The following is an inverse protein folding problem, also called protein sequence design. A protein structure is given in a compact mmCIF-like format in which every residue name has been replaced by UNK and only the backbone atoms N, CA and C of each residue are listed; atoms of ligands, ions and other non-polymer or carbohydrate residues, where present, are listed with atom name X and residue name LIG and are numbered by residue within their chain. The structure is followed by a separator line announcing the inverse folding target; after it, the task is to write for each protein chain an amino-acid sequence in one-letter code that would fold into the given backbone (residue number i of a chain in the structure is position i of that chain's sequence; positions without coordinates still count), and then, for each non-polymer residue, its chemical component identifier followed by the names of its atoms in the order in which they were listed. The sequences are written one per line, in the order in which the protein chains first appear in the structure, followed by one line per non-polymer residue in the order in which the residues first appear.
data_IF_549679047463
#
_entry.id   IF_549679047463
#
_cell.length_a   1.000
_cell.length_b   1.000
_cell.length_c   1.000
_cell.angle_alpha   90.00
_cell.angle_beta   90.00
_cell.angle_gamma   90.00
#
_symmetry.space_group_name_H-M   'P 1'
#
loop_
_entity.id
_entity.type
_entity.pdbx_description
1 polymer ?
#
# COMPACT_ATOMS: atom_id res chain seq x y z
N UNK A 1 -1.67 29.56 1.35
CA UNK A 1 -3.01 29.35 0.61
C UNK A 1 -2.98 28.28 2.16
N UNK A 2 -5.00 28.47 2.24
CA UNK A 2 -5.27 27.54 3.88
C UNK A 2 -5.98 26.63 3.06
N UNK A 3 -4.72 25.81 2.97
CA UNK A 3 -5.17 23.96 2.77
C UNK A 3 -6.89 23.75 3.98
N UNK A 4 -7.58 23.53 3.29
CA UNK A 4 -8.71 23.03 4.18
C UNK A 4 -9.30 21.57 4.36
N UNK A 5 -9.22 20.47 5.73
CA UNK A 5 -8.93 19.46 5.89
C UNK A 5 -9.35 18.66 4.72
N UNK A 6 -10.42 18.70 3.81
CA UNK A 6 -10.96 17.98 3.00
C UNK A 6 -11.19 18.23 2.02
N UNK A 7 -10.14 19.45 1.25
CA UNK A 7 -10.18 19.61 0.16
C UNK A 7 -9.49 18.49 -1.02
N UNK A 8 -10.05 17.48 -1.71
CA UNK A 8 -9.96 17.03 -2.84
C UNK A 8 -8.77 17.96 -4.05
N UNK A 9 -7.31 17.66 -3.55
CA UNK A 9 -6.24 18.17 -4.71
C UNK A 9 -6.80 17.88 -6.12
N UNK A 10 -7.65 18.68 -7.17
CA UNK A 10 -7.99 18.28 -8.22
C UNK A 10 -6.74 18.99 -9.01
N UNK A 11 -5.82 18.12 -9.14
CA UNK A 11 -4.81 18.43 -9.95
C UNK A 11 -4.89 18.63 -11.77
N UNK A 12 -5.14 19.81 -11.89
CA UNK A 12 -5.29 19.76 -13.41
C UNK A 12 -4.13 19.42 -14.26
N UNK A 13 -4.28 18.61 -15.38
CA UNK A 13 -2.80 18.08 -15.83
C UNK A 13 -1.89 18.29 -16.17
N UNK A 14 -1.23 19.59 -15.93
CA UNK A 14 -0.13 20.64 -15.79
C UNK A 14 0.31 20.81 -14.67
N UNK A 15 -0.63 20.51 -13.24
CA UNK A 15 -0.73 21.26 -12.15
C UNK A 15 0.13 20.22 -11.18
N UNK A 16 1.68 20.78 -10.94
CA UNK A 16 2.40 20.15 -9.81
C UNK A 16 1.89 20.37 -8.52
N UNK A 17 2.36 19.33 -7.90
CA UNK A 17 1.84 18.99 -6.30
C UNK A 17 3.11 19.99 -5.65
N UNK A 18 2.15 20.92 -4.96
CA UNK A 18 3.30 22.23 -3.88
C UNK A 18 4.33 21.44 -3.48
N UNK A 19 5.59 21.05 -3.15
CA UNK A 19 6.96 20.60 -2.85
C UNK A 19 7.19 19.26 -3.48
N UNK A 20 6.75 18.83 -4.74
CA UNK A 20 6.86 17.66 -5.60
C UNK A 20 7.27 18.14 -7.43
N UNK A 21 7.97 19.21 -7.25
CA UNK A 21 7.84 19.77 -8.70
C UNK A 21 9.16 18.67 -9.37
N UNK A 22 9.65 17.66 -9.29
CA UNK A 22 10.47 16.70 -9.54
C UNK A 22 10.32 15.35 -10.03
N UNK A 23 9.07 14.70 -9.48
CA UNK A 23 8.62 13.72 -9.68
C UNK A 23 8.69 13.37 -10.97
N UNK A 24 9.23 11.90 -11.55
CA UNK A 24 9.91 11.73 -13.13
C UNK A 24 7.92 11.36 -13.58
N UNK A 25 7.26 11.40 -14.69
CA UNK A 25 6.54 10.53 -15.52
C UNK A 25 7.06 9.54 -15.27
N UNK A 26 5.79 8.69 -14.90
CA UNK A 26 5.66 7.05 -14.94
C UNK A 26 5.83 6.74 -16.79
N UNK A 27 6.90 6.12 -16.85
CA UNK A 27 6.95 5.60 -18.34
C UNK A 27 5.72 4.54 -18.77
N UNK A 28 5.40 4.84 -20.18
CA UNK A 28 4.39 3.70 -20.99
C UNK A 28 4.69 2.55 -21.07
N UNK A 29 5.78 2.20 -20.79
CA UNK A 29 5.87 0.49 -20.69
C UNK A 29 5.45 0.11 -19.60
N UNK A 30 5.16 0.30 -18.30
CA UNK A 30 4.59 0.42 -16.73
C UNK A 30 3.20 0.14 -16.92
N UNK A 31 2.42 1.09 -18.04
CA UNK A 31 0.86 1.17 -18.17
C UNK A 31 0.75 -0.06 -19.30
N UNK A 32 1.12 -0.62 -20.14
CA UNK A 32 1.02 -1.81 -20.85
C UNK A 32 1.64 -2.52 -20.19
N UNK A 33 2.55 -2.72 -19.63
CA UNK A 33 2.56 -3.77 -18.82
C UNK A 33 1.49 -4.67 -17.71
N UNK A 34 0.73 -3.47 -16.90
CA UNK A 34 -0.18 -3.32 -16.36
C UNK A 34 -1.86 -3.88 -16.83
N UNK A 35 -1.62 -3.28 -18.28
CA UNK A 35 -3.12 -3.61 -19.06
C UNK A 35 -2.91 -5.23 -19.49
N UNK A 36 -1.83 -5.45 -20.03
CA UNK A 36 -1.25 -6.77 -19.86
C UNK A 36 -1.41 -7.87 -19.80
N UNK A 37 -1.17 -7.56 -17.85
CA UNK A 37 -1.06 -7.96 -16.44
C UNK A 37 -3.12 -8.20 -16.37
N UNK A 38 -3.32 -7.23 -16.01
CA UNK A 38 -4.77 -7.27 -15.85
C UNK A 38 -5.37 -8.00 -16.81
N UNK A 39 -5.34 -7.93 -18.32
CA UNK A 39 -5.77 -8.95 -19.38
C UNK A 39 -5.73 -10.63 -19.24
N UNK A 40 -4.05 -10.66 -18.65
CA UNK A 40 -3.98 -12.15 -18.68
C UNK A 40 -4.75 -12.38 -17.05
N UNK A 41 -5.01 -11.64 -15.96
CA UNK A 41 -5.31 -12.44 -14.79
C UNK A 41 -7.03 -12.68 -15.05
N UNK A 42 -7.68 -11.92 -15.92
CA UNK A 42 -9.04 -11.94 -16.02
C UNK A 42 -9.44 -13.70 -16.85
N UNK A 43 -8.23 -13.53 -17.50
CA UNK A 43 -8.84 -14.89 -18.93
C UNK A 43 -8.32 -16.28 -18.18
N UNK A 44 -6.41 -15.77 -17.09
CA UNK A 44 -6.14 -16.94 -16.95
C UNK A 44 -6.59 -17.81 -15.41
N UNK A 45 -6.94 -18.94 -15.71
CA UNK A 45 -7.47 -19.92 -14.88
C UNK A 45 -6.66 -20.50 -13.85
N UNK A 46 -7.30 -20.79 -12.39
CA UNK A 46 -5.86 -20.75 -11.80
C UNK A 46 -6.30 -20.07 -10.59
N UNK A 47 -5.32 -20.57 -9.33
CA UNK A 47 -5.73 -20.07 -7.89
C UNK A 47 -4.84 -18.95 -7.66
N UNK A 48 -6.34 -18.38 -7.19
CA UNK A 48 -6.74 -16.75 -6.46
C UNK A 48 -5.21 -16.30 -5.85
N UNK A 49 -4.32 -17.05 -5.37
CA UNK A 49 -3.10 -16.57 -4.70
C UNK A 49 -2.02 -16.75 -5.73
N UNK A 50 -2.23 -17.32 -6.47
CA UNK A 50 -1.04 -17.21 -8.16
C UNK A 50 -1.20 -15.83 -8.69
N UNK A 51 -2.42 -15.38 -9.14
CA UNK A 51 -2.59 -14.30 -9.36
C UNK A 51 -2.42 -13.20 -8.25
N UNK A 52 -2.43 -12.64 -7.06
CA UNK A 52 -2.17 -12.31 -6.41
C UNK A 52 -0.60 -11.82 -6.18
N UNK A 53 0.36 -13.34 -6.09
CA UNK A 53 1.60 -13.58 -6.33
C UNK A 53 2.15 -12.39 -7.59
N UNK A 54 1.17 -12.97 -8.56
CA UNK A 54 1.84 -12.08 -10.11
C UNK A 54 1.78 -10.26 -9.69
N UNK A 55 0.58 -9.90 -9.17
CA UNK A 55 0.28 -8.25 -8.85
C UNK A 55 1.40 -8.36 -7.86
N UNK A 56 1.50 -8.56 -7.24
CA UNK A 56 3.34 -8.34 -6.01
C UNK A 56 4.20 -8.14 -7.32
N UNK A 57 4.71 -9.10 -7.71
CA UNK A 57 5.59 -9.30 -8.51
C UNK A 57 5.92 -8.00 -9.70
N UNK A 58 4.45 -7.43 -10.18
CA UNK A 58 4.72 -6.33 -10.86
C UNK A 58 5.12 -5.30 -10.18
N UNK A 59 4.29 -5.05 -8.95
CA UNK A 59 5.03 -3.67 -8.30
C UNK A 59 5.97 -4.34 -7.60
N UNK A 60 6.59 -5.20 -7.40
CA UNK A 60 7.91 -5.29 -6.76
C UNK A 60 9.07 -4.94 -8.10
N UNK A 61 8.57 -4.98 -9.42
CA UNK A 61 9.63 -4.85 -10.26
C UNK A 61 9.86 -3.01 -10.44
N UNK A 62 8.39 -2.82 -10.80
CA UNK A 62 8.03 -1.48 -10.60
C UNK A 62 8.65 -0.59 -9.76
N UNK A 63 8.41 -1.03 -8.44
CA UNK A 63 9.17 -0.47 -7.55
C UNK A 63 10.73 -0.14 -7.17
N UNK A 64 11.55 -1.41 -8.23
CA UNK A 64 12.79 -1.54 -8.16
C UNK A 64 13.15 -0.62 -9.23
N UNK A 65 12.44 -0.73 -10.47
CA UNK A 65 13.13 -0.09 -11.48
C UNK A 65 12.88 1.07 -11.46
N UNK A 66 11.68 1.62 -11.20
CA UNK A 66 11.34 3.02 -11.17
C UNK A 66 10.85 3.69 -10.15
N UNK A 67 10.34 3.60 -8.59
CA UNK A 67 9.53 4.38 -7.46
C UNK A 67 10.95 4.32 -6.80
N UNK A 68 11.87 3.15 -7.05
CA UNK A 68 13.38 3.57 -6.25
C UNK A 68 14.18 4.66 -6.81
N UNK A 69 13.82 5.73 -7.95
CA UNK A 69 14.64 6.55 -8.54
C UNK A 69 14.26 8.12 -7.87
N UNK A 70 13.67 8.03 -7.12
CA UNK A 70 12.90 9.23 -6.10
C UNK A 70 12.41 8.90 -5.03
N UNK A 71 12.44 8.02 -4.69
CA UNK A 71 12.17 6.89 -3.16
C UNK A 71 13.31 7.51 -2.18
N UNK A 72 13.60 7.32 -0.80
CA UNK A 72 13.96 7.17 0.11
C UNK A 72 13.56 5.74 0.93
N UNK A 73 13.17 4.63 0.21
CA UNK A 73 12.63 3.47 0.35
C UNK A 73 14.04 2.37 0.29
N UNK A 74 14.19 1.91 1.47
CA UNK A 74 15.48 0.89 1.44
C UNK A 74 14.93 -0.38 2.54
N UNK A 75 15.61 -1.46 2.66
CA UNK A 75 15.23 -2.67 3.40
C UNK A 75 16.17 -2.00 4.69
N UNK A 76 15.07 -2.13 5.40
CA UNK A 76 14.89 -1.65 7.29
C UNK A 76 14.57 -0.33 7.36
N UNK A 77 13.72 0.51 5.86
CA UNK A 77 13.26 1.27 6.16
C UNK A 77 11.60 0.84 6.76
N UNK A 78 11.38 1.66 7.77
CA UNK A 78 9.98 1.02 7.95
C UNK A 78 8.66 2.70 8.33
N UNK A 79 8.99 3.60 8.09
CA UNK A 79 8.18 4.98 7.95
C UNK A 79 6.71 4.26 7.76
N UNK A 80 6.18 3.39 6.87
CA UNK A 80 4.83 3.30 6.26
C UNK A 80 4.37 2.15 7.63
N UNK A 81 5.47 1.52 8.04
CA UNK A 81 5.08 0.40 9.36
C UNK A 81 4.48 0.74 10.41
N UNK A 82 3.83 2.51 10.59
CA UNK A 82 3.24 3.10 11.43
C UNK A 82 2.34 3.98 10.96
N UNK A 83 1.41 3.37 10.28
CA UNK A 83 0.15 4.06 9.54
C UNK A 83 -0.46 2.43 9.87
N UNK A 84 -2.00 2.55 9.70
CA UNK A 84 -3.14 1.45 9.36
C UNK A 84 -3.49 1.24 8.22
N UNK A 85 -3.46 -0.07 8.00
CA UNK A 85 -3.40 -0.51 6.49
C UNK A 85 -4.25 -1.32 6.68
N UNK A 86 -5.09 -1.72 5.17
CA UNK A 86 -5.99 -1.68 4.83
C UNK A 86 -6.21 -3.12 4.29
N UNK A 87 -6.46 -4.58 4.71
CA UNK A 87 -6.57 -5.81 4.48
C UNK A 87 -7.73 -6.57 4.03
N UNK A 88 -7.74 -6.87 2.59
CA UNK A 88 -8.94 -8.05 2.14
C UNK A 88 -8.80 -9.32 2.90
N UNK A 89 -9.73 -9.97 3.17
CA UNK A 89 -9.56 -11.49 3.74
C UNK A 89 -8.91 -12.18 2.81
N UNK A 90 -8.61 -12.11 1.65
CA UNK A 90 -7.86 -12.75 0.84
C UNK A 90 -6.29 -12.85 0.92
N UNK A 91 -6.00 -11.19 1.23
CA UNK A 91 -4.84 -11.22 1.77
C UNK A 91 -4.47 -11.58 2.94
N UNK A 92 -4.98 -11.44 4.06
CA UNK A 92 -4.73 -11.80 5.46
C UNK A 92 -4.54 -13.17 5.30
N UNK A 93 -5.53 -14.02 4.89
CA UNK A 93 -5.34 -15.82 4.91
C UNK A 93 -4.24 -15.99 3.73
N UNK A 94 -4.04 -15.47 2.91
CA UNK A 94 -2.44 -15.75 2.37
C UNK A 94 -0.90 -15.34 3.17
N UNK A 95 -0.98 -14.10 3.86
CA UNK A 95 -0.04 -14.69 5.05
C UNK A 95 0.04 -14.89 5.67
N UNK A 96 -1.41 -15.30 6.42
CA UNK A 96 -1.21 -16.41 7.69
C UNK A 96 -0.88 -17.40 7.43
N UNK A 97 -1.01 -18.39 6.13
CA UNK A 97 -0.74 -19.41 5.43
C UNK A 97 0.99 -19.28 5.03
N UNK A 98 1.14 -18.40 4.42
CA UNK A 98 2.81 -17.86 3.94
C UNK A 98 3.47 -17.93 4.74
N UNK A 99 2.87 -17.24 5.90
CA UNK A 99 4.10 -16.87 7.12
C UNK A 99 3.65 -17.71 8.03
N UNK A 100 3.13 -18.43 8.24
CA UNK A 100 2.59 -19.70 9.21
C UNK A 100 2.74 -18.77 10.54
N UNK A 101 1.51 -17.66 10.42
CA UNK A 101 0.91 -16.97 11.84
C UNK A 101 -0.55 -16.91 11.57
N UNK A 102 -0.52 -17.40 13.15
CA UNK A 102 -1.89 -17.48 13.72
C UNK A 102 -2.61 -16.17 13.74
N UNK A 103 -3.51 -16.39 13.24
CA UNK A 103 -4.79 -14.69 13.41
C UNK A 103 -5.24 -14.38 14.84
N UNK A 104 -4.39 -13.42 15.58
CA UNK A 104 -4.96 -12.82 16.59
C UNK A 104 -5.97 -11.90 16.71
N UNK A 105 -7.69 -12.67 17.33
CA UNK A 105 -8.71 -11.86 18.11
C UNK A 105 -8.65 -10.31 18.47
N UNK A 106 -7.64 -9.34 17.82
CA UNK A 106 -7.38 -8.15 18.41
C UNK A 106 -8.23 -6.93 17.67
N UNK A 107 -9.27 -5.94 18.22
CA UNK A 107 -9.47 -4.86 17.87
C UNK A 107 -8.28 -4.42 16.86
N UNK A 108 -9.31 -3.61 15.63
CA UNK A 108 -8.32 -3.46 14.86
C UNK A 108 -7.79 -1.81 15.68
N UNK A 109 -6.73 -1.50 14.75
CA UNK A 109 -5.79 -0.12 15.26
C UNK A 109 -6.49 1.06 14.41
N UNK A 110 -6.65 1.82 14.55
CA UNK A 110 -7.56 3.43 14.14
C UNK A 110 -6.39 4.27 14.31
N UNK A 111 -6.49 5.49 13.63
CA UNK A 111 -5.58 6.73 13.94
C UNK A 111 -4.00 6.64 13.87
N UNK A 112 -3.47 6.01 13.27
CA UNK A 112 -1.97 5.62 13.22
C UNK A 112 -1.02 5.62 14.27
N UNK A 113 -1.84 4.85 15.77
CA UNK A 113 -1.59 5.15 17.11
C UNK A 113 -1.14 4.18 17.19
N UNK A 114 -0.40 3.18 17.06
CA UNK A 114 0.13 1.44 16.82
C UNK A 114 0.98 1.05 15.67
N UNK A 115 2.59 0.63 15.70
CA UNK A 115 3.44 0.02 14.97
C UNK A 115 2.82 -1.48 14.61
N UNK A 116 3.15 -1.26 13.15
CA UNK A 116 2.38 -2.68 12.37
C UNK A 116 3.24 -4.32 13.17
N UNK A 117 2.45 -4.87 13.69
CA UNK A 117 2.71 -6.11 14.33
C UNK A 117 3.81 -6.83 13.95
N UNK A 118 3.73 -6.80 12.36
CA UNK A 118 5.02 -7.04 11.65
C UNK A 118 6.21 -6.43 11.60
N UNK A 119 6.71 -5.16 12.31
CA UNK A 119 7.66 -4.99 12.82
C UNK A 119 8.79 -5.28 13.78
N UNK A 120 10.10 -5.85 12.95
CA UNK A 120 10.61 -6.32 14.29
C UNK A 120 11.59 -4.75 14.83
N UNK A 121 11.97 -5.35 15.87
CA UNK A 121 13.00 -4.55 16.72
C UNK A 121 13.71 -3.59 16.32
N UNK A 122 14.48 -4.22 15.28
CA UNK A 122 15.77 -3.71 13.93
C UNK A 122 15.13 -2.78 12.82
N UNK A 123 13.68 -2.58 12.85
CA UNK A 123 13.07 -1.79 11.83
C UNK A 123 12.62 -2.58 10.94
N UNK A 124 13.24 -4.31 10.89
CA UNK A 124 12.54 -5.07 9.62
C UNK A 124 11.01 -5.34 9.19
N UNK A 125 10.59 -5.48 8.57
CA UNK A 125 9.17 -6.27 7.91
C UNK A 125 9.99 -7.73 8.13
N UNK A 126 9.01 -8.52 9.41
CA UNK A 126 8.91 -9.97 9.01
C UNK A 126 8.15 -10.76 8.12
N UNK A 127 7.14 -10.23 7.56
CA UNK A 127 6.43 -10.29 6.01
C UNK A 127 6.95 -10.11 5.14
N UNK A 128 8.12 -9.01 4.91
CA UNK A 128 8.09 -8.56 3.24
C UNK A 128 8.41 -9.01 2.14
N UNK A 129 8.33 -10.43 2.05
CA UNK A 129 7.98 -10.74 1.01
C UNK A 129 6.44 -11.43 0.93
N UNK A 130 5.97 -11.21 1.90
CA UNK A 130 4.15 -11.30 1.84
C UNK A 130 3.46 -10.06 2.02
N UNK A 131 4.36 -8.90 1.84
CA UNK A 131 3.49 -7.46 2.35
C UNK A 131 2.53 -7.26 1.43
N UNK A 132 1.47 -6.92 2.30
CA UNK A 132 -0.12 -6.41 1.15
C UNK A 132 0.20 -5.92 -0.49
N UNK A 133 -1.25 -5.73 -0.96
CA UNK A 133 -0.75 -4.75 -2.28
C UNK A 133 -0.27 -2.89 -1.42
N UNK A 134 -1.26 -2.61 -0.63
CA UNK A 134 -1.08 -1.17 0.02
C UNK A 134 0.27 -1.22 0.63
N UNK A 135 0.81 -1.84 1.31
CA UNK A 135 2.27 -1.50 1.77
C UNK A 135 3.08 -2.00 0.46
N UNK A 136 2.91 -1.99 -0.99
CA UNK A 136 3.88 -2.43 -2.05
C UNK A 136 3.37 -0.67 -2.42
N UNK A 137 2.50 0.15 -2.32
CA UNK A 137 2.06 0.91 -3.00
C UNK A 137 2.39 2.14 -2.23
N UNK A 138 2.63 2.39 -0.38
CA UNK A 138 3.33 3.09 0.36
C UNK A 138 4.68 3.47 0.01
N UNK A 139 5.06 4.98 -0.31
CA UNK A 139 6.52 5.09 -0.89
C UNK A 139 6.89 6.62 0.58
N UNK A 140 8.30 6.45 1.20
CA UNK A 140 8.65 7.85 1.31
C UNK A 140 9.51 8.72 0.67
N UNK A 141 9.42 10.12 0.01
CA UNK A 141 9.71 10.67 -0.57
C UNK A 141 10.41 11.29 -0.13
N UNK A 142 10.60 11.85 1.09
CA UNK A 142 11.29 12.28 1.98
C UNK A 142 12.21 11.53 2.88
N UNK A 143 13.53 12.34 3.48
CA UNK A 143 14.54 11.24 4.07
C UNK A 143 13.82 10.81 5.40
N UNK A 144 13.83 9.59 5.79
CA UNK A 144 13.29 9.09 6.61
C UNK A 144 13.32 9.54 8.08
N UNK A 145 14.16 10.25 8.86
CA UNK A 145 14.16 11.12 9.84
C UNK A 145 13.21 12.48 9.76
N UNK A 146 12.47 12.62 8.43
CA UNK A 146 12.03 13.98 8.28
C UNK A 146 10.13 13.27 8.48
N UNK A 147 10.22 12.50 8.85
CA UNK A 147 8.67 11.68 8.56
C UNK A 147 7.67 12.16 9.40
N UNK A 148 6.69 13.36 9.65
CA UNK A 148 5.80 13.74 10.65
C UNK A 148 4.55 12.94 10.32
N UNK A 149 4.15 12.16 11.21
CA UNK A 149 2.62 11.53 10.97
C UNK A 149 1.71 12.14 11.93
N UNK A 150 1.18 12.73 10.70
CA UNK A 150 0.27 13.95 11.09
C UNK A 150 -1.44 13.02 11.37
N UNK A 151 -2.17 12.87 12.93
CA UNK A 151 -3.00 12.82 12.57
C UNK A 151 -4.48 13.19 11.18
N UNK A 152 -3.70 13.99 10.73
CA UNK A 152 -4.50 14.69 9.38
C UNK A 152 -4.05 14.47 8.22
N UNK A 153 -3.05 13.81 7.53
CA UNK A 153 -2.33 13.54 6.85
C UNK A 153 -3.51 12.43 5.91
N UNK A 154 -4.54 13.20 5.68
CA UNK A 154 -5.44 12.47 4.05
C UNK A 154 -4.70 12.05 2.97
N UNK A 155 -3.96 11.12 2.86
CA UNK A 155 -3.53 10.29 1.83
C UNK A 155 -5.02 10.22 1.49
N UNK A 156 -5.91 10.89 -0.04
CA UNK A 156 -6.51 10.57 -0.49
C UNK A 156 -6.49 8.95 -0.88
N UNK A 157 -7.23 8.23 -0.37
CA UNK A 157 -7.42 6.53 -0.47
C UNK A 157 -8.47 6.50 -2.01
N UNK A 158 -7.42 6.25 -3.07
CA UNK A 158 -8.03 5.83 -4.20
C UNK A 158 -8.16 4.21 -3.82
N UNK A 159 -9.42 3.99 -3.11
CA UNK A 159 -10.22 2.70 -3.60
C UNK A 159 -11.71 3.61 -3.72
N UNK A 160 -12.48 2.75 -4.74
CA UNK A 160 -14.00 2.83 -5.12
C UNK A 160 -14.67 3.00 -3.60
N UNK A 161 -15.13 4.45 -3.11
CA UNK A 161 -16.54 4.09 -2.65
C UNK A 161 -17.17 3.34 -2.65
N UNK A 162 -17.02 1.96 -1.89
CA UNK A 162 -17.86 0.55 -2.22
C UNK A 162 -19.11 0.99 -1.71
N UNK A 163 -20.44 1.19 -2.50
CA UNK A 163 -21.79 1.04 -2.56
C UNK A 163 -22.02 -0.22 -2.08
N UNK A 164 -21.13 -1.28 -1.66
CA UNK A 164 -21.53 -2.80 -1.52
C UNK A 164 -20.26 -3.12 -0.27
N UNK A 165 -21.43 -2.90 0.82
CA UNK A 165 -21.16 -4.28 1.58
C UNK A 165 -20.36 -4.09 2.61
N UNK A 166 -20.19 -4.38 3.96
CA UNK A 166 -19.13 -4.53 5.19
C UNK A 166 -18.53 -6.19 4.64
N UNK A 167 -17.28 -6.29 4.62
CA UNK A 167 -17.22 -7.61 4.88
C UNK A 167 -17.19 -7.69 6.55
N UNK A 168 -18.25 -9.05 7.18
CA UNK A 168 -18.62 -8.70 8.23
C UNK A 168 -17.48 -9.98 8.70
N UNK A 169 -17.25 -9.95 9.98
CA UNK A 169 -17.70 -10.62 11.23
C UNK A 169 -18.04 -10.28 12.31
N UNK A 170 -19.48 -10.62 12.66
CA UNK A 170 -19.96 -9.94 13.54
C UNK A 170 -20.48 -11.57 14.47
N UNK A 171 -20.61 -11.50 16.00
CA UNK A 171 -21.97 -12.58 16.27
C UNK A 171 -22.24 -11.36 17.57
N UNK A 172 -24.02 -11.63 17.57
CA UNK A 172 -24.48 -10.85 18.53
C UNK A 172 -24.71 -11.85 20.07
N UNK A 173 -24.56 -10.83 20.61
CA UNK A 173 -25.51 -10.30 22.16
C UNK A 173 -24.63 -9.23 22.76
#
# INVERSE_FOLDING_TARGET
MKIQPDSVIRLEPDEKLPGYSSLKPVPDKYFDELKALINKLNTQSGNIYLKLKQMYAFLERFNKEFVSTFTSCKKGCCSCCKIDVHLTVLEATYIAQAAKIIARDNQLTTGHNSKCPFLSEKGACSIYNYRPLLCRTYHVLTPPETVQYTKQSSFTVWGPKSKYGKPYLQNDN
#
